data_IF_018084290678
#
_entry.id   IF_018084290678
#
_cell.length_a   1.000
_cell.length_b   1.000
_cell.length_c   1.000
_cell.angle_alpha   90.00
_cell.angle_beta   90.00
_cell.angle_gamma   90.00
#
_symmetry.space_group_name_H-M   'P 1'
#
loop_
_entity.id
_entity.type
_entity.pdbx_description
1 polymer ?
#
# COMPACT_ATOMS: atom_id res chain seq x y z
N UNK A 1 -21.15 2.40 7.91
CA UNK A 1 -19.74 2.95 7.41
C UNK A 1 -20.08 3.91 6.54
N UNK A 2 -19.74 4.73 6.63
CA UNK A 2 -19.54 6.15 6.02
C UNK A 2 -18.93 6.09 4.92
N UNK A 3 -19.75 7.04 4.08
CA UNK A 3 -19.27 7.26 2.49
C UNK A 3 -18.08 7.39 2.56
N UNK A 4 -16.90 8.29 3.33
CA UNK A 4 -15.29 8.39 3.34
C UNK A 4 -14.62 6.58 3.08
N UNK A 5 -15.55 5.73 3.80
CA UNK A 5 -14.64 4.72 4.24
C UNK A 5 -15.42 3.66 3.39
N UNK A 6 -16.59 3.71 3.00
CA UNK A 6 -17.09 3.01 1.73
C UNK A 6 -15.89 3.14 0.84
N UNK A 7 -15.90 4.20 0.15
CA UNK A 7 -14.65 4.63 -1.11
C UNK A 7 -12.79 4.47 -0.84
N UNK A 8 -12.80 4.69 0.36
CA UNK A 8 -11.56 3.81 0.96
C UNK A 8 -11.44 2.19 0.76
N UNK A 9 -12.42 1.74 1.07
CA UNK A 9 -12.32 0.45 1.10
C UNK A 9 -12.78 -0.30 -0.75
N UNK A 10 -13.14 0.35 -1.37
CA UNK A 10 -13.37 0.23 -2.88
C UNK A 10 -11.86 0.67 -3.07
N UNK A 11 -11.23 1.76 -3.31
CA UNK A 11 -9.91 2.37 -3.35
C UNK A 11 -8.82 1.03 -2.85
N UNK A 12 -8.85 0.46 -1.67
CA UNK A 12 -7.43 -0.55 -1.44
C UNK A 12 -8.07 -1.80 -2.35
N UNK A 13 -9.29 -2.19 -2.41
CA UNK A 13 -9.57 -3.75 -2.81
C UNK A 13 -8.85 -3.34 -4.22
N UNK A 14 -9.35 -2.77 -5.10
CA UNK A 14 -8.90 -2.17 -6.93
C UNK A 14 -7.52 -2.00 -6.72
N UNK A 15 -7.28 -1.51 -5.88
CA UNK A 15 -5.33 -0.91 -6.21
C UNK A 15 -4.58 -2.18 -5.38
N UNK A 16 -5.03 -3.25 -4.46
CA UNK A 16 -4.71 -4.11 -3.98
C UNK A 16 -3.99 -3.54 -2.92
N UNK A 17 -4.71 -2.80 -2.00
CA UNK A 17 -3.35 -2.05 -0.96
C UNK A 17 -3.80 -3.38 0.24
N UNK A 18 -3.26 -3.57 0.81
CA UNK A 18 -3.22 -4.52 2.05
C UNK A 18 -3.26 -3.15 3.02
N UNK A 19 -4.19 -3.73 4.22
CA UNK A 19 -4.15 -2.75 5.74
C UNK A 19 -3.37 -2.41 6.51
N UNK A 20 -2.20 -3.51 6.65
CA UNK A 20 -1.24 -3.13 7.12
C UNK A 20 0.11 -2.10 6.65
N UNK A 21 -0.23 -1.66 5.32
CA UNK A 21 0.70 -1.15 3.86
C UNK A 21 -0.38 0.30 4.77
N UNK A 22 -1.35 0.71 4.80
CA UNK A 22 -2.00 1.98 5.02
C UNK A 22 -2.13 2.08 6.49
N UNK A 23 -1.99 1.48 7.36
CA UNK A 23 -1.50 1.49 8.69
C UNK A 23 0.11 1.93 8.89
N UNK A 24 1.19 1.53 8.04
CA UNK A 24 2.15 2.34 8.02
C UNK A 24 2.53 3.81 7.37
N UNK A 25 1.71 3.76 5.97
CA UNK A 25 1.76 4.97 5.44
C UNK A 25 1.17 6.29 6.25
N UNK A 26 0.28 5.98 7.05
CA UNK A 26 -0.70 6.68 7.56
C UNK A 26 -0.10 6.90 9.05
N UNK A 27 0.30 6.22 9.70
CA UNK A 27 1.04 6.07 11.37
C UNK A 27 -0.38 6.12 12.04
N UNK A 28 -1.38 5.43 11.39
CA UNK A 28 -2.34 5.06 12.32
C UNK A 28 -2.17 3.51 13.01
N UNK A 29 -2.28 2.74 13.74
CA UNK A 29 -2.49 1.84 14.82
C UNK A 29 -3.31 1.29 13.73
N UNK A 30 -2.61 -0.45 13.53
CA UNK A 30 -3.12 -1.27 12.84
C UNK A 30 -4.84 -1.51 13.64
N UNK A 31 -5.26 -1.27 14.93
CA UNK A 31 -5.84 -2.10 15.31
C UNK A 31 -7.45 -0.87 15.25
N UNK A 32 -6.61 0.55 15.46
CA UNK A 32 -7.55 1.38 15.10
C UNK A 32 -7.77 1.44 13.64
N UNK A 33 -6.92 1.00 12.86
CA UNK A 33 -7.66 0.99 11.32
C UNK A 33 -8.69 0.04 10.87
N UNK A 34 -8.23 -1.12 11.56
CA UNK A 34 -9.28 -2.38 11.06
C UNK A 34 -10.64 -1.83 11.79
N UNK A 35 -10.38 -1.12 12.95
CA UNK A 35 -12.11 -0.89 13.33
C UNK A 35 -12.77 0.59 12.49
N UNK A 36 -11.62 1.26 12.23
CA UNK A 36 -12.29 2.53 10.96
C UNK A 36 -13.10 1.57 9.65
N UNK A 37 -11.90 1.17 9.03
CA UNK A 37 -12.54 0.46 7.58
C UNK A 37 -13.76 -0.82 7.91
N UNK A 38 -13.95 -1.18 9.28
CA UNK A 38 -14.90 -2.35 9.08
C UNK A 38 -16.17 -1.43 9.78
N UNK A 39 -15.98 -0.26 9.89
CA UNK A 39 -16.96 0.44 10.59
C UNK A 39 -17.17 0.35 11.96
N UNK A 40 -16.70 -0.19 12.50
CA UNK A 40 -16.66 -0.88 14.31
C UNK A 40 -16.02 0.63 15.29
N UNK A 41 -15.74 1.75 14.52
CA UNK A 41 -15.12 2.86 14.78
C UNK A 41 -15.87 4.48 14.18
N UNK A 42 -16.09 5.35 14.31
CA UNK A 42 -16.06 6.21 12.98
C UNK A 42 -15.00 6.37 13.10
N UNK A 43 -14.53 7.09 11.90
CA UNK A 43 -13.20 7.94 11.70
C UNK A 43 -13.58 9.80 12.15
N UNK A 44 -12.51 10.29 12.59
CA UNK A 44 -12.47 11.74 12.63
C UNK A 44 -12.24 12.08 11.87
N UNK A 45 -11.94 13.50 11.33
CA UNK A 45 -11.01 14.49 10.63
C UNK A 45 -10.05 14.13 9.83
N UNK A 46 -9.35 14.16 11.29
CA UNK A 46 -7.81 13.82 11.56
C UNK A 46 -7.71 12.16 10.88
N UNK A 47 -8.33 11.25 11.02
CA UNK A 47 -8.23 10.28 10.28
C UNK A 47 -8.19 9.94 8.78
N UNK A 48 -9.14 11.06 8.64
CA UNK A 48 -9.92 11.25 6.97
C UNK A 48 -8.67 11.90 6.76
N UNK A 49 -8.22 13.29 7.22
CA UNK A 49 -6.75 14.23 6.63
C UNK A 49 -5.91 12.36 6.38
N UNK A 50 -5.10 12.08 7.42
CA UNK A 50 -4.33 10.54 7.39
C UNK A 50 -4.11 9.87 6.32
N UNK A 51 -5.40 9.11 6.57
CA UNK A 51 -6.29 8.44 5.63
C UNK A 51 -5.68 8.99 3.84
N UNK A 52 -6.71 9.78 3.36
CA UNK A 52 -6.17 10.22 2.34
C UNK A 52 -4.74 10.89 1.93
N UNK A 53 -4.04 11.51 2.46
CA UNK A 53 -3.01 11.98 2.51
C UNK A 53 -2.26 10.83 2.40
N UNK A 54 -2.04 9.70 3.06
CA UNK A 54 -1.67 8.49 3.28
C UNK A 54 -1.38 7.38 1.14
N UNK A 55 -2.90 8.05 1.35
CA UNK A 55 -2.98 7.42 0.05
C UNK A 55 -3.18 8.52 -1.46
N UNK A 56 -2.23 9.40 -0.95
CA UNK A 56 -1.64 10.50 -1.73
C UNK A 56 -2.89 11.05 -2.90
N UNK A 57 -4.34 11.47 -1.79
CA UNK A 57 -5.20 11.68 -2.72
C UNK A 57 -5.85 12.66 -1.59
N UNK A 58 -6.60 13.73 -1.80
CA UNK A 58 -7.45 14.43 -0.43
C UNK A 58 -8.69 13.79 -0.10
N UNK A 59 -9.29 14.53 0.96
CA UNK A 59 -10.32 14.00 1.82
C UNK A 59 -11.50 13.92 0.47
N UNK A 60 -11.61 15.37 -0.36
CA UNK A 60 -12.93 15.12 -1.22
C UNK A 60 -13.25 14.14 -2.09
N UNK A 61 -11.62 13.49 -2.69
CA UNK A 61 -11.58 12.52 -3.51
C UNK A 61 -12.70 11.22 -3.12
N UNK A 62 -12.60 11.23 -1.83
CA UNK A 62 -13.32 10.11 -0.87
C UNK A 62 -15.10 10.06 -0.30
N UNK A 63 -15.06 11.95 -0.87
CA UNK A 63 -16.10 11.99 -0.59
C UNK A 63 -17.25 12.23 -1.30
N UNK A 64 -16.60 12.17 -3.04
CA UNK A 64 -17.26 12.18 -3.85
C UNK A 64 -18.19 11.23 -4.04
N UNK A 65 -19.63 11.44 -5.05
CA UNK A 65 -20.30 9.84 -5.13
C UNK A 65 -20.06 8.65 -5.89
N UNK A 66 -18.91 9.13 -6.91
CA UNK A 66 -18.51 8.13 -7.61
C UNK A 66 -17.04 8.37 -7.85
N UNK A 67 -16.09 7.97 -7.17
CA UNK A 67 -14.74 7.62 -7.20
C UNK A 67 -13.91 7.01 -8.49
N UNK A 68 -13.15 7.78 -9.20
CA UNK A 68 -12.46 7.26 -10.19
C UNK A 68 -11.50 6.60 -10.26
N UNK A 69 -11.10 5.07 -10.32
CA UNK A 69 -10.05 4.62 -10.02
C UNK A 69 -9.72 3.76 -11.23
N UNK A 70 -8.29 4.28 -11.51
CA UNK A 70 -7.49 3.47 -12.67
C UNK A 70 -7.44 1.81 -12.18
N UNK A 71 -8.16 1.47 -13.45
CA UNK A 71 -8.40 0.07 -13.47
C UNK A 71 -6.83 -0.05 -13.53
N UNK A 72 -6.49 -1.12 -12.57
CA UNK A 72 -4.94 -2.20 -13.23
C UNK A 72 -5.25 -3.19 -13.67
N UNK A 73 -6.05 -3.16 -14.92
CA UNK A 73 -6.43 -4.04 -15.85
C UNK A 73 -5.17 -4.17 -16.52
N UNK A 74 -5.02 -5.04 -16.28
CA UNK A 74 -3.43 -5.94 -17.05
C UNK A 74 -2.70 -4.48 -17.53
N UNK A 75 -2.38 -3.88 -16.82
CA UNK A 75 -1.21 -2.97 -17.17
C UNK A 75 0.39 -3.69 -17.48
N UNK A 76 0.65 -3.84 -19.00
CA UNK A 76 1.64 -4.68 -19.32
C UNK A 76 2.65 -4.51 -17.78
N UNK A 77 3.35 -5.92 -18.12
CA UNK A 77 4.46 -5.47 -17.08
C UNK A 77 5.27 -4.38 -17.65
N UNK A 78 5.76 -3.94 -18.51
CA UNK A 78 6.29 -3.68 -19.56
C UNK A 78 5.92 -1.73 -19.08
N UNK A 79 5.21 -1.42 -17.88
CA UNK A 79 4.98 -0.10 -17.98
C UNK A 79 5.03 0.06 -16.33
N UNK A 80 6.52 0.19 -15.46
CA UNK A 80 7.39 0.67 -14.73
C UNK A 80 7.90 1.74 -15.29
N UNK A 81 6.97 2.29 -16.63
CA UNK A 81 7.77 3.67 -17.51
C UNK A 81 7.98 4.46 -15.81
N UNK A 82 9.24 4.47 -15.67
CA UNK A 82 10.14 5.50 -14.81
C UNK A 82 9.13 7.11 -15.48
N UNK A 83 8.86 7.91 -14.36
CA UNK A 83 8.29 9.42 -14.62
C UNK A 83 9.59 10.19 -14.92
N UNK A 84 10.74 9.70 -15.51
CA UNK A 84 11.94 10.69 -15.70
C UNK A 84 12.63 10.14 -16.79
N UNK A 85 11.92 9.26 -17.92
CA UNK A 85 12.28 9.60 -19.34
C UNK A 85 13.25 8.21 -19.66
N UNK A 86 13.80 8.11 -20.28
CA UNK A 86 14.53 6.58 -20.48
C UNK A 86 15.13 6.07 -19.50
N UNK A 87 14.93 5.02 -18.61
CA UNK A 87 15.61 4.75 -17.42
C UNK A 87 17.02 4.66 -17.78
N UNK A 88 17.79 5.21 -17.19
CA UNK A 88 19.74 5.03 -17.43
C UNK A 88 19.85 3.56 -16.89
N UNK A 89 21.13 3.55 -17.39
CA UNK A 89 21.36 1.72 -17.49
C UNK A 89 21.59 1.30 -15.48
N UNK A 90 21.90 2.53 -14.99
CA UNK A 90 21.45 2.11 -13.50
C UNK A 90 20.25 2.22 -12.87
N UNK A 91 19.58 2.81 -13.20
CA UNK A 91 18.01 3.11 -12.80
C UNK A 91 17.27 1.50 -13.21
N UNK A 92 18.01 0.90 -14.44
CA UNK A 92 17.34 -0.19 -15.06
C UNK A 92 18.15 -1.48 -13.97
N UNK A 93 19.06 -1.13 -13.25
CA UNK A 93 20.36 -2.30 -12.50
C UNK A 93 19.19 -2.20 -11.00
N UNK A 94 18.79 -0.93 -10.38
CA UNK A 94 18.51 -1.11 -9.69
C UNK A 94 17.06 -1.27 -9.62
N UNK A 95 16.40 -0.98 -10.56
CA UNK A 95 15.06 -1.51 -10.80
C UNK A 95 14.84 -3.44 -10.78
N UNK A 96 16.05 -4.29 -11.76
CA UNK A 96 16.46 -5.16 -11.57
C UNK A 96 16.65 -6.13 -10.34
N UNK A 97 17.41 -5.43 -9.43
CA UNK A 97 17.87 -5.60 -7.87
C UNK A 97 16.88 -5.39 -6.76
N UNK A 98 15.80 -4.56 -6.88
CA UNK A 98 14.33 -4.43 -6.30
C UNK A 98 13.40 -5.76 -6.32
N UNK A 99 13.33 -6.06 -8.01
CA UNK A 99 12.55 -7.12 -8.47
C UNK A 99 13.01 -8.35 -7.89
N UNK A 100 14.36 -8.60 -8.00
CA UNK A 100 15.27 -9.63 -7.43
C UNK A 100 14.93 -9.72 -5.89
N UNK A 101 15.29 -9.21 -5.42
CA UNK A 101 14.86 -8.72 -3.16
C UNK A 101 13.24 -8.81 -3.52
N UNK A 102 12.23 -8.55 -4.38
CA UNK A 102 11.24 -8.97 -3.65
C UNK A 102 10.60 -10.40 -4.25
N UNK A 103 11.44 -10.61 -5.25
CA UNK A 103 11.01 -12.55 -5.34
C UNK A 103 11.74 -13.28 -4.05
N UNK A 104 13.15 -12.98 -4.24
CA UNK A 104 13.18 -13.60 -2.69
C UNK A 104 13.20 -13.21 -1.36
N UNK A 105 12.50 -11.93 -1.07
CA UNK A 105 12.07 -11.52 0.14
C UNK A 105 11.25 -12.90 1.09
N UNK A 106 11.27 -13.58 0.86
CA UNK A 106 10.92 -14.76 1.95
C UNK A 106 11.97 -15.57 2.43
N UNK A 107 13.52 -15.84 0.94
CA UNK A 107 14.37 -16.15 2.13
C UNK A 107 15.27 -15.20 2.74
N UNK A 108 15.44 -13.56 2.55
CA UNK A 108 15.55 -12.70 3.76
C UNK A 108 14.97 -12.56 4.96
N UNK A 109 13.81 -12.86 4.50
CA UNK A 109 12.77 -12.43 6.09
C UNK A 109 13.18 -13.61 6.71
N UNK A 110 13.18 -15.06 6.13
CA UNK A 110 13.16 -16.56 6.78
C UNK A 110 14.54 -16.68 7.49
N UNK A 111 15.80 -15.92 6.87
CA UNK A 111 17.16 -16.17 6.97
C UNK A 111 17.42 -15.70 8.93
N UNK A 112 16.81 -14.63 9.22
CA UNK A 112 16.44 -14.55 10.60
C UNK A 112 15.78 -15.44 11.64
N UNK A 113 15.23 -16.40 11.45
CA UNK A 113 14.75 -17.23 12.12
C UNK A 113 15.27 -18.86 11.84
N UNK A 114 16.50 -19.05 10.60
CA UNK A 114 17.03 -20.12 10.19
C UNK A 114 18.38 -19.67 11.41
N UNK A 115 19.02 -18.61 11.11
CA UNK A 115 20.42 -18.38 12.54
C UNK A 115 19.72 -18.36 14.13
N UNK A 116 18.58 -18.10 14.14
CA UNK A 116 18.15 -18.45 15.53
C UNK A 116 17.99 -19.63 15.87
N UNK A 117 17.53 -20.76 14.79
CA UNK A 117 17.54 -22.39 15.49
C UNK A 117 18.84 -23.03 15.47
N UNK A 118 19.89 -21.97 14.68
CA UNK A 118 21.16 -22.89 14.49
C UNK A 118 22.09 -22.09 15.75
N UNK A 119 21.76 -21.13 16.65
CA UNK A 119 22.14 -20.97 17.51
C UNK A 119 22.05 -21.40 19.18
N UNK A 120 20.71 -22.55 18.74
CA UNK A 120 19.94 -23.00 19.73
C UNK A 120 20.61 -24.65 19.66
N UNK A 121 20.79 -25.11 18.84
CA UNK A 121 21.28 -26.33 18.51
C UNK A 121 22.75 -26.65 19.31
#
# INVERSE_FOLDING_TARGET
MTKFINNVNKYLSEMKIKQTYLSMITGIDKNKISRILTGAQEESGTDMEKIARGLGKTVEFFLTDTIDIPHMGTASVNKIAFYAGEPSEKQEQIANQLMELMENIDEVLSAKSRFEHIARG
#
